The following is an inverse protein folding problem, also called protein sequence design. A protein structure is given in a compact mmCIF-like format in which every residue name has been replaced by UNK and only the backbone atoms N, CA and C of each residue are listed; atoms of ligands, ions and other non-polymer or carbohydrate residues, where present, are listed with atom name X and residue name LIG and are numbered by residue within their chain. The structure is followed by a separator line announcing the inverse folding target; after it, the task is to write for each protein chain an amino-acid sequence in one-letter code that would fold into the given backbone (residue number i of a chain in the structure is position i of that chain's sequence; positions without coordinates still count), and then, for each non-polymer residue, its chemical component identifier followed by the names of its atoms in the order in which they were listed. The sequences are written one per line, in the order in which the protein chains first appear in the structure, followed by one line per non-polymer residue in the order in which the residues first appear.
data_IF_947331709495
#
_entry.id   IF_947331709495
#
_cell.length_a   1.000
_cell.length_b   1.000
_cell.length_c   1.000
_cell.angle_alpha   90.00
_cell.angle_beta   90.00
_cell.angle_gamma   90.00
#
_symmetry.space_group_name_H-M   'P 1'
#
loop_
_entity.id
_entity.type
_entity.pdbx_description
1 polymer ?
#
# COMPACT_ATOMS: atom_id res chain seq x y z
N UNK A 1 -18.49 2.52 -16.90
CA UNK A 1 -17.39 1.28 -17.28
C UNK A 1 -15.79 2.20 -17.48
N UNK A 2 -15.27 2.42 -15.88
CA UNK A 2 -13.84 2.39 -15.76
C UNK A 2 -12.88 1.38 -16.86
N UNK A 3 -11.95 2.30 -17.89
CA UNK A 3 -11.22 1.23 -19.01
C UNK A 3 -10.35 0.99 -18.11
N UNK A 4 -9.74 -0.34 -18.28
CA UNK A 4 -8.45 -0.63 -17.74
C UNK A 4 -7.25 -0.10 -17.30
N UNK A 5 -6.77 0.71 -18.70
CA UNK A 5 -5.75 1.79 -18.62
C UNK A 5 -6.09 2.72 -17.63
N UNK A 6 -7.39 3.18 -17.67
CA UNK A 6 -7.68 4.39 -16.44
C UNK A 6 -7.41 3.88 -15.04
N UNK A 7 -7.21 2.72 -14.84
CA UNK A 7 -7.16 2.13 -13.60
C UNK A 7 -5.49 2.11 -13.41
N UNK A 8 -5.18 1.67 -14.22
CA UNK A 8 -3.65 1.44 -14.51
C UNK A 8 -2.89 2.70 -14.04
N UNK A 9 -3.38 3.73 -14.93
CA UNK A 9 -2.68 5.29 -14.43
C UNK A 9 -3.03 5.88 -13.24
N UNK A 10 -4.45 5.40 -12.82
CA UNK A 10 -4.78 5.45 -11.45
C UNK A 10 -3.73 4.84 -10.11
N UNK A 11 -3.58 3.98 -10.53
CA UNK A 11 -2.66 2.84 -9.38
C UNK A 11 -1.62 3.27 -9.80
N UNK A 12 -0.66 3.71 -10.51
CA UNK A 12 0.53 4.18 -10.75
C UNK A 12 1.04 5.57 -10.27
N UNK A 13 -0.31 5.92 -10.33
CA UNK A 13 -0.22 7.80 -9.56
C UNK A 13 0.09 7.25 -7.66
N UNK A 14 -0.95 6.96 -7.69
CA UNK A 14 -0.99 6.74 -6.34
C UNK A 14 0.46 5.88 -5.80
N UNK A 15 1.02 5.08 -6.83
CA UNK A 15 2.37 4.30 -6.08
C UNK A 15 3.04 5.94 -6.23
N UNK A 16 3.05 6.38 -6.91
CA UNK A 16 4.30 7.34 -7.26
C UNK A 16 3.93 8.85 -6.00
N UNK A 17 2.88 9.13 -5.28
CA UNK A 17 2.74 9.49 -4.48
C UNK A 17 3.08 9.74 -3.14
N UNK A 18 3.04 7.97 -2.94
CA UNK A 18 2.83 7.63 -1.66
C UNK A 18 4.73 7.15 -1.25
N UNK A 19 5.49 7.94 -0.24
CA UNK A 19 6.48 7.99 -0.08
C UNK A 19 6.90 6.62 1.17
N UNK A 20 8.32 5.90 1.17
CA UNK A 20 8.39 5.38 2.78
C UNK A 20 8.58 5.87 3.49
N UNK A 21 7.40 5.20 4.93
CA UNK A 21 7.14 5.68 5.97
C UNK A 21 5.82 6.59 6.18
N UNK A 22 5.42 6.94 4.94
CA UNK A 22 3.66 7.48 4.83
C UNK A 22 3.35 6.13 5.51
N UNK A 23 1.66 6.02 5.83
CA UNK A 23 0.89 5.75 6.10
C UNK A 23 -0.27 5.37 5.20
N UNK A 24 -0.41 4.01 4.83
CA UNK A 24 -1.77 3.83 4.37
C UNK A 24 -3.14 3.06 5.02
N UNK A 25 -4.16 3.59 4.28
CA UNK A 25 -5.19 2.55 4.50
C UNK A 25 -5.39 1.34 3.63
N UNK A 26 -6.40 0.58 3.81
CA UNK A 26 -6.69 -0.41 2.97
C UNK A 26 -8.45 -0.20 2.51
N UNK A 27 -8.79 -0.46 1.34
CA UNK A 27 -10.08 -0.53 1.34
C UNK A 27 -10.71 -1.62 1.47
N UNK A 28 -10.33 -2.85 1.56
CA UNK A 28 -10.63 -4.12 2.28
C UNK A 28 -9.25 -5.16 2.81
N UNK A 29 -9.91 -5.58 4.01
CA UNK A 29 -9.33 -6.66 4.77
C UNK A 29 -8.50 -7.77 3.35
N UNK A 30 -7.16 -7.78 3.82
CA UNK A 30 -6.08 -8.63 3.15
C UNK A 30 -6.02 -9.80 3.49
N UNK A 31 -6.29 -11.19 2.90
CA UNK A 31 -6.12 -12.26 3.64
C UNK A 31 -5.20 -13.43 2.50
N UNK A 32 -3.97 -13.91 3.12
CA UNK A 32 -3.26 -15.07 2.36
C UNK A 32 -3.69 -15.94 2.90
N UNK A 33 -4.08 -16.84 2.11
CA UNK A 33 -4.14 -18.52 2.68
C UNK A 33 -5.15 -18.69 3.84
N UNK A 34 -6.34 -17.80 3.44
CA UNK A 34 -7.80 -17.96 4.62
C UNK A 34 -7.25 -17.61 6.42
N UNK A 35 -6.13 -17.26 6.00
CA UNK A 35 -5.11 -16.25 7.87
C UNK A 35 -5.54 -14.40 7.27
N UNK A 36 -5.96 -14.08 7.85
CA UNK A 36 -6.07 -12.45 7.90
C UNK A 36 -4.61 -11.91 8.20
N UNK A 37 -4.13 -11.35 7.14
CA UNK A 37 -2.45 -10.58 7.16
C UNK A 37 -2.99 -9.71 7.45
N UNK A 38 -3.90 -8.22 6.61
CA UNK A 38 -4.57 -6.76 7.78
C UNK A 38 -5.43 -6.47 7.67
N UNK A 39 -6.28 -5.41 8.09
CA UNK A 39 -7.27 -5.29 8.04
C UNK A 39 -7.30 -3.90 7.77
N UNK A 40 -8.29 -3.43 6.91
CA UNK A 40 -8.94 -2.17 6.03
C UNK A 40 -9.21 -1.21 7.16
N UNK A 41 -9.32 -1.00 8.82
CA UNK A 41 -9.97 -0.62 9.12
C UNK A 41 -8.39 0.38 9.87
N UNK A 42 -7.04 -0.46 10.22
CA UNK A 42 -5.74 -0.23 10.52
C UNK A 42 -4.90 0.67 9.63
N UNK A 43 -4.39 1.42 10.07
CA UNK A 43 -2.83 1.92 8.85
C UNK A 43 -1.73 1.47 9.36
N UNK A 44 -1.32 1.04 7.91
CA UNK A 44 0.20 0.19 7.83
C UNK A 44 1.06 1.39 7.20
N UNK A 45 2.41 1.67 8.20
CA UNK A 45 3.42 2.20 7.46
C UNK A 45 4.03 1.07 6.19
N UNK A 46 4.17 2.02 5.06
CA UNK A 46 4.79 1.54 4.15
C UNK A 46 6.41 2.07 4.40
N UNK A 47 6.59 0.67 4.04
CA UNK A 47 8.28 -0.46 4.32
C UNK A 47 9.07 -0.06 3.57
N UNK A 48 8.80 -0.37 2.19
CA UNK A 48 9.23 -0.23 1.08
C UNK A 48 8.11 -0.37 -0.40
N UNK A 49 8.78 0.12 -1.32
CA UNK A 49 7.91 0.18 -2.48
C UNK A 49 8.89 -0.86 -3.32
N UNK A 50 8.22 -1.41 -3.88
CA UNK A 50 8.77 -2.67 -5.28
C UNK A 50 8.13 -1.89 -6.21
N UNK A 51 8.88 -2.91 -7.25
CA UNK A 51 8.22 -2.81 -8.59
C UNK A 51 9.47 -3.96 -9.22
N UNK A 52 7.89 -4.93 -9.10
CA UNK A 52 8.66 -6.37 -9.60
C UNK A 52 8.51 -7.13 -10.83
N UNK A 53 7.40 -6.47 -11.60
CA UNK A 53 7.95 -6.63 -13.07
C UNK A 53 7.32 -4.51 -13.41
N UNK A 54 7.83 -4.59 -14.90
CA UNK A 54 7.09 -3.29 -15.62
C UNK A 54 4.94 -3.62 -15.27
N UNK A 55 5.02 -2.05 -14.34
CA UNK A 55 3.64 -2.10 -14.60
C UNK A 55 2.75 -2.88 -12.90
N UNK A 56 3.87 -3.52 -12.55
CA UNK A 56 3.65 -4.36 -11.34
C UNK A 56 4.33 -4.00 -10.03
N UNK A 57 3.94 -2.64 -9.63
CA UNK A 57 4.05 -1.95 -8.35
C UNK A 57 3.70 -2.58 -6.95
N UNK A 58 3.84 -2.79 -6.32
CA UNK A 58 3.66 -3.05 -4.92
C UNK A 58 4.14 -2.26 -3.45
N UNK A 59 3.56 -1.84 -2.65
CA UNK A 59 3.90 -1.39 -0.96
C UNK A 59 4.55 -2.51 -0.55
N UNK A 60 5.31 -2.58 0.36
CA UNK A 60 5.42 -3.56 1.83
C UNK A 60 5.44 -2.45 3.06
N UNK A 61 4.36 -3.61 3.45
CA UNK A 61 3.99 -3.06 4.86
C UNK A 61 4.29 -4.35 5.53
N UNK A 62 4.13 -4.35 6.95
CA UNK A 62 4.48 -4.90 8.45
C UNK A 62 2.79 -5.25 9.27
N UNK A 63 2.48 -6.45 9.04
CA UNK A 63 1.09 -7.02 9.39
C UNK A 63 1.17 -6.60 10.70
N UNK A 64 -0.24 -5.75 11.35
CA UNK A 64 -0.37 -5.83 12.88
C UNK A 64 -0.59 -7.44 13.23
N UNK A 65 -1.06 -8.39 12.65
CA UNK A 65 -1.70 -9.60 12.63
C UNK A 65 -0.47 -10.78 13.07
N UNK A 66 0.10 -11.00 12.35
CA UNK A 66 1.44 -11.94 11.99
C UNK A 66 2.73 -11.33 12.35
N UNK A 67 2.95 -9.43 12.41
CA UNK A 67 4.28 -9.40 12.21
C UNK A 67 5.27 -9.24 10.67
N UNK A 68 4.31 -9.68 10.32
CA UNK A 68 5.07 -10.50 8.71
C UNK A 68 4.79 -9.63 7.30
N UNK A 69 6.33 -9.10 6.78
CA UNK A 69 6.03 -8.18 5.57
C UNK A 69 5.12 -8.49 4.29
N UNK A 70 3.99 -7.69 4.20
CA UNK A 70 2.92 -8.20 3.68
C UNK A 70 3.15 -7.28 2.33
N UNK A 71 2.91 -7.30 1.04
CA UNK A 71 3.06 -7.02 -0.10
C UNK A 71 1.55 -6.13 -0.69
N UNK A 72 1.22 -5.00 -1.15
CA UNK A 72 -0.24 -4.65 -0.66
C UNK A 72 -0.19 -3.48 -2.53
N UNK A 73 -1.03 -3.92 -3.08
CA UNK A 73 -1.51 -3.29 -4.54
C UNK A 73 -1.80 -1.84 -4.21
N UNK A 74 -1.57 -1.30 -4.95
CA UNK A 74 -1.77 0.10 -4.93
C UNK A 74 -3.23 0.34 -5.28
N UNK A 75 -3.91 -0.80 -6.18
CA UNK A 75 -5.08 -0.20 -6.52
C UNK A 75 -6.38 -0.50 -5.08
N UNK A 76 -5.32 -1.20 -3.68
CA UNK A 76 -5.79 -1.59 -2.54
C UNK A 76 -6.32 -0.25 -1.40
N UNK A 77 -5.32 0.39 -1.93
CA UNK A 77 -5.22 1.19 -0.95
C UNK A 77 -6.18 2.62 -0.99
N UNK A 78 -6.98 3.27 -0.20
CA UNK A 78 -8.51 3.30 0.32
C UNK A 78 -7.63 5.15 0.76
N UNK A 79 -6.87 5.31 1.35
CA UNK A 79 -6.24 6.58 1.89
C UNK A 79 -4.78 6.60 2.58
N UNK A 80 -4.03 7.38 2.47
CA UNK A 80 -3.18 7.49 2.90
C UNK A 80 -2.75 9.02 3.25
N UNK A 81 -1.24 8.91 4.82
CA UNK A 81 -1.66 10.08 5.45
C UNK A 81 -0.23 10.61 5.04
N UNK A 82 0.63 11.19 4.69
CA UNK A 82 2.12 11.80 4.11
C UNK A 82 2.65 12.63 5.54
N UNK A 83 3.78 11.29 6.32
CA UNK A 83 4.11 11.64 7.65
C UNK A 83 5.44 13.04 6.95
N UNK A 84 5.10 14.13 8.01
CA UNK A 84 6.13 15.04 7.33
C UNK A 84 7.75 14.26 7.62
N UNK A 85 9.38 14.25 6.56
CA UNK A 85 10.09 13.62 6.86
C UNK A 85 10.50 14.32 8.50
N UNK A 86 11.16 13.80 9.46
CA UNK A 86 11.36 14.33 10.59
C UNK A 86 12.43 15.23 10.48
N UNK A 87 12.18 16.50 10.80
CA UNK A 87 12.79 17.57 10.59
C UNK A 87 14.15 17.90 11.19
N UNK A 88 14.81 17.91 10.73
CA UNK A 88 16.16 17.85 11.12
C UNK A 88 16.54 19.71 11.81
N UNK A 89 16.38 19.28 13.31
CA UNK A 89 16.37 20.39 13.87
C UNK A 89 17.48 20.89 14.59
#
# INVERSE_FOLDING_TARGET
MESSSELLLETSFIWHEISVGDLIRLEADLDDCGEQQLKSASQYEVLAKLELAPGHQVFVVQSDISGELVQVHPFLVSSYDNRPPPTCM
#
